data_IF_539834816941
#
_entry.id   IF_539834816941
#
_cell.length_a   1.000
_cell.length_b   1.000
_cell.length_c   1.000
_cell.angle_alpha   90.00
_cell.angle_beta   90.00
_cell.angle_gamma   90.00
#
_symmetry.space_group_name_H-M   'P 1'
#
loop_
_entity.id
_entity.type
_entity.pdbx_description
1 polymer ?
#
# COMPACT_ATOMS: atom_id res chain seq x y z
N UNK A 1 14.66 -78.03 -36.26
CA UNK A 1 14.83 -78.43 -34.68
C UNK A 1 14.89 -76.74 -34.56
N UNK A 2 14.12 -75.67 -33.83
CA UNK A 2 14.22 -74.42 -33.12
C UNK A 2 14.80 -73.19 -33.88
N UNK A 3 14.13 -72.76 -34.36
CA UNK A 3 14.01 -71.30 -34.45
C UNK A 3 13.82 -70.30 -33.52
N UNK A 4 14.44 -69.52 -33.10
CA UNK A 4 14.10 -68.42 -32.50
C UNK A 4 13.63 -67.30 -33.43
N UNK A 5 12.57 -67.14 -32.57
CA UNK A 5 11.68 -65.13 -33.23
C UNK A 5 10.83 -65.04 -32.23
N UNK A 6 11.07 -63.62 -31.27
CA UNK A 6 10.47 -63.31 -31.20
C UNK A 6 9.45 -62.72 -30.22
N UNK A 7 9.85 -62.39 -28.80
CA UNK A 7 8.50 -61.45 -28.41
C UNK A 7 7.82 -60.29 -28.86
N UNK A 8 6.63 -60.45 -28.94
CA UNK A 8 6.23 -59.19 -29.18
C UNK A 8 5.02 -58.96 -28.03
N UNK A 9 5.32 -58.04 -27.08
CA UNK A 9 4.56 -57.59 -25.92
C UNK A 9 4.08 -56.49 -26.56
N UNK A 10 2.52 -56.59 -26.42
CA UNK A 10 1.82 -55.48 -26.49
C UNK A 10 1.15 -54.91 -25.10
N UNK A 11 2.61 -54.18 -25.53
CA UNK A 11 2.47 -52.83 -24.23
C UNK A 11 1.40 -52.11 -25.09
N UNK A 12 0.33 -51.74 -24.70
CA UNK A 12 -0.47 -50.40 -24.81
C UNK A 12 -0.44 -49.74 -24.12
N UNK A 13 0.57 -48.63 -24.95
CA UNK A 13 1.04 -47.76 -24.59
C UNK A 13 -0.56 -46.22 -24.19
N UNK A 14 -0.82 -46.41 -23.04
CA UNK A 14 -1.89 -45.74 -22.05
C UNK A 14 -0.48 -44.63 -22.47
N UNK A 15 -0.63 -44.16 -23.28
CA UNK A 15 0.23 -42.71 -23.26
C UNK A 15 -0.52 -41.71 -22.24
N UNK A 16 -0.48 -41.17 -21.40
CA UNK A 16 -0.78 -40.24 -20.81
C UNK A 16 -0.71 -38.70 -21.63
N UNK A 17 -2.03 -38.67 -22.12
CA UNK A 17 -2.42 -37.58 -22.42
C UNK A 17 -2.95 -37.03 -20.88
N UNK A 18 -2.20 -36.83 -20.15
CA UNK A 18 -2.42 -35.62 -19.21
C UNK A 18 -2.72 -34.67 -20.18
N UNK A 19 -4.16 -34.13 -20.49
CA UNK A 19 -4.42 -32.97 -21.03
C UNK A 19 -4.20 -31.54 -20.16
N UNK A 20 -2.56 -30.66 -20.56
CA UNK A 20 -2.88 -29.63 -20.20
C UNK A 20 -3.93 -29.15 -20.09
N UNK A 21 -5.31 -29.29 -19.43
CA UNK A 21 -5.98 -28.52 -19.62
C UNK A 21 -5.46 -27.00 -18.53
N UNK A 22 -5.24 -26.11 -18.98
CA UNK A 22 -5.41 -25.13 -18.14
C UNK A 22 -6.57 -24.60 -17.79
N UNK A 23 -6.62 -24.90 -16.12
CA UNK A 23 -7.94 -24.65 -15.56
C UNK A 23 -8.35 -23.15 -16.04
N UNK A 24 -9.68 -23.09 -16.92
CA UNK A 24 -10.03 -21.40 -16.83
C UNK A 24 -10.56 -21.05 -15.77
N UNK A 25 -9.84 -20.25 -15.46
CA UNK A 25 -10.26 -19.41 -13.83
C UNK A 25 -11.23 -18.23 -13.99
N UNK A 26 -12.45 -18.50 -13.19
CA UNK A 26 -13.18 -17.56 -13.32
C UNK A 26 -13.06 -16.19 -12.45
N UNK A 27 -13.77 -15.12 -12.79
CA UNK A 27 -13.14 -13.74 -12.13
C UNK A 27 -13.55 -14.47 -10.19
N UNK A 28 -14.84 -15.30 -9.97
CA UNK A 28 -14.81 -15.95 -8.91
C UNK A 28 -14.02 -16.69 -8.20
N UNK A 29 -13.16 -17.10 -8.91
CA UNK A 29 -12.08 -17.87 -8.37
C UNK A 29 -10.77 -17.01 -8.04
N UNK A 30 -10.57 -15.92 -8.91
CA UNK A 30 -9.60 -15.12 -8.12
C UNK A 30 -10.56 -14.08 -7.38
N UNK A 31 -11.62 -13.70 -6.90
CA UNK A 31 -11.99 -12.88 -5.60
C UNK A 31 -11.80 -14.17 -4.43
N UNK A 32 -12.19 -15.05 -4.66
CA UNK A 32 -11.67 -16.26 -3.75
C UNK A 32 -10.20 -16.78 -3.72
N UNK A 33 -9.68 -16.48 -4.40
CA UNK A 33 -7.78 -16.62 -3.92
C UNK A 33 -7.61 -15.15 -3.50
N UNK A 34 -7.94 -13.86 -3.83
CA UNK A 34 -7.61 -12.65 -3.09
C UNK A 34 -8.10 -12.89 -1.86
N UNK A 35 -9.44 -13.22 -1.27
CA UNK A 35 -10.13 -13.08 -0.17
C UNK A 35 -9.08 -13.95 0.83
N UNK A 36 -8.88 -15.13 0.63
CA UNK A 36 -8.10 -16.21 1.34
C UNK A 36 -6.67 -15.67 1.32
N UNK A 37 -5.64 -14.73 0.54
CA UNK A 37 -4.47 -13.94 0.90
C UNK A 37 -4.77 -13.34 1.36
N UNK A 38 -5.86 -12.25 2.02
CA UNK A 38 -6.04 -10.70 2.37
C UNK A 38 -6.49 -11.77 4.12
N UNK A 39 -6.94 -12.75 4.23
CA UNK A 39 -7.83 -13.45 5.39
C UNK A 39 -6.73 -14.09 6.26
N UNK A 40 -5.36 -14.54 5.32
CA UNK A 40 -3.93 -15.07 6.11
C UNK A 40 -3.67 -14.24 6.11
N UNK A 41 -3.24 -12.77 5.47
CA UNK A 41 -2.09 -11.47 6.11
C UNK A 41 -3.36 -11.21 7.43
N UNK A 42 -4.57 -10.82 7.44
CA UNK A 42 -4.94 -9.92 9.07
C UNK A 42 -5.12 -11.46 9.76
N UNK A 43 -5.01 -12.21 9.64
CA UNK A 43 -3.72 -13.79 11.12
C UNK A 43 -2.74 -13.58 11.10
N UNK A 44 -2.14 -12.65 10.69
CA UNK A 44 -0.36 -12.29 10.68
C UNK A 44 0.46 -13.48 10.36
N UNK A 45 -0.39 -14.10 9.07
CA UNK A 45 0.61 -15.38 9.10
C UNK A 45 1.14 -14.69 7.19
N UNK A 46 0.48 -14.26 6.29
CA UNK A 46 1.04 -14.01 4.99
C UNK A 46 1.35 -14.87 4.26
N UNK A 47 1.55 -16.56 4.51
CA UNK A 47 2.21 -16.92 3.91
C UNK A 47 1.48 -17.52 2.71
N UNK A 48 0.30 -17.39 2.57
CA UNK A 48 -0.20 -17.83 1.39
C UNK A 48 0.36 -16.83 0.19
N UNK A 49 0.53 -15.81 0.29
CA UNK A 49 0.67 -14.42 -0.85
C UNK A 49 2.13 -14.68 -0.92
N UNK A 50 3.30 -15.06 0.01
CA UNK A 50 4.63 -15.30 -0.63
C UNK A 50 4.51 -16.85 -1.20
N UNK A 51 3.40 -18.08 -1.43
CA UNK A 51 3.79 -19.07 -2.14
C UNK A 51 3.00 -19.29 -3.11
N UNK A 52 2.25 -17.05 -3.75
CA UNK A 52 1.51 -17.40 -5.03
C UNK A 52 2.28 -16.23 -5.57
N UNK A 53 3.58 -16.47 -5.72
CA UNK A 53 4.47 -15.83 -6.09
C UNK A 53 5.00 -16.37 -7.50
N UNK A 54 4.28 -16.61 -8.56
CA UNK A 54 5.65 -17.17 -9.48
C UNK A 54 7.09 -16.54 -10.14
N UNK A 55 8.03 -17.13 -9.36
CA UNK A 55 9.25 -17.24 -9.32
C UNK A 55 9.59 -17.07 -10.72
N UNK A 56 8.67 -17.99 -11.87
CA UNK A 56 9.96 -18.24 -12.87
C UNK A 56 9.58 -16.90 -13.73
N UNK A 57 8.16 -15.96 -13.96
CA UNK A 57 7.76 -15.25 -14.51
C UNK A 57 8.15 -13.80 -13.81
N UNK A 58 8.42 -13.62 -12.47
CA UNK A 58 8.64 -12.78 -11.54
C UNK A 58 10.18 -12.93 -12.16
N UNK A 59 11.13 -13.59 -11.74
CA UNK A 59 12.61 -13.65 -12.37
C UNK A 59 12.76 -13.14 -13.68
N UNK A 60 12.12 -13.80 -14.63
CA UNK A 60 11.92 -13.29 -16.73
C UNK A 60 11.74 -11.73 -16.64
N UNK A 61 10.84 -11.28 -15.51
CA UNK A 61 10.80 -9.31 -15.60
C UNK A 61 12.52 -9.05 -14.84
N UNK A 62 12.69 -9.24 -13.89
CA UNK A 62 13.91 -8.85 -13.52
C UNK A 62 15.10 -9.12 -14.24
N UNK A 63 15.36 -10.08 -15.10
CA UNK A 63 16.81 -10.20 -15.96
C UNK A 63 16.57 -9.16 -16.78
N UNK A 64 15.18 -8.84 -17.53
CA UNK A 64 15.09 -8.46 -19.05
C UNK A 64 15.62 -8.69 -20.08
N UNK A 65 16.15 -7.94 -21.01
CA UNK A 65 17.05 -8.71 -21.98
C UNK A 65 18.53 -9.04 -21.71
N UNK A 66 18.89 -7.96 -20.60
CA UNK A 66 20.12 -8.36 -20.94
C UNK A 66 20.80 -9.40 -19.64
N UNK A 67 19.77 -10.32 -18.95
CA UNK A 67 20.49 -11.20 -18.41
C UNK A 67 21.47 -11.36 -17.05
N UNK A 68 21.78 -9.91 -16.92
CA UNK A 68 22.60 -10.00 -16.14
C UNK A 68 22.72 -10.80 -14.88
N UNK A 69 22.14 -11.48 -14.46
CA UNK A 69 22.11 -12.29 -13.28
C UNK A 69 21.88 -13.34 -13.31
N UNK A 70 22.51 -14.53 -12.58
CA UNK A 70 22.91 -15.94 -12.58
C UNK A 70 21.37 -16.22 -12.20
N UNK A 71 20.78 -16.69 -12.97
CA UNK A 71 19.45 -17.02 -12.78
C UNK A 71 19.21 -18.13 -11.09
N UNK A 72 20.31 -18.83 -10.71
CA UNK A 72 20.16 -19.91 -9.97
C UNK A 72 20.73 -19.08 -8.34
N UNK A 73 21.07 -18.27 -8.46
CA UNK A 73 21.70 -17.17 -7.27
C UNK A 73 20.78 -16.31 -6.83
N UNK A 74 19.89 -15.70 -7.92
CA UNK A 74 18.79 -14.69 -8.32
C UNK A 74 17.52 -15.48 -7.45
N UNK A 75 17.26 -17.02 -8.31
CA UNK A 75 16.13 -17.48 -7.35
C UNK A 75 16.17 -17.91 -6.08
N UNK A 76 17.67 -17.92 -4.95
CA UNK A 76 17.90 -17.95 -3.99
C UNK A 76 17.74 -16.99 -3.58
N UNK A 77 18.02 -15.91 -4.52
CA UNK A 77 17.88 -14.50 -3.38
C UNK A 77 17.23 -14.12 -3.03
N UNK A 78 15.70 -14.45 -3.87
CA UNK A 78 14.34 -14.00 -4.07
C UNK A 78 13.65 -14.57 -3.01
N UNK A 79 13.32 -15.72 -3.03
CA UNK A 79 13.01 -16.73 -2.17
C UNK A 79 13.41 -16.94 -0.95
N UNK A 80 14.59 -16.18 -0.48
CA UNK A 80 15.09 -15.81 1.32
C UNK A 80 14.61 -14.22 1.52
N UNK A 81 14.50 -13.64 0.67
CA UNK A 81 14.42 -12.17 0.95
C UNK A 81 13.26 -11.05 0.43
N UNK A 82 11.88 -11.76 -0.73
CA UNK A 82 10.79 -11.74 -0.66
C UNK A 82 9.91 -11.78 -0.30
N UNK A 83 9.40 -11.48 0.78
CA UNK A 83 8.33 -11.75 1.53
C UNK A 83 6.87 -11.18 1.54
N UNK A 84 6.39 -10.64 0.53
CA UNK A 84 5.75 -9.40 0.46
C UNK A 84 4.43 -9.96 1.26
N UNK A 85 4.05 -10.69 1.59
CA UNK A 85 3.14 -11.64 2.40
C UNK A 85 3.75 -11.36 3.85
N UNK A 86 4.63 -11.34 4.47
CA UNK A 86 5.06 -11.38 5.80
C UNK A 86 5.15 -9.94 6.25
N UNK A 87 5.78 -9.65 5.13
CA UNK A 87 5.93 -7.30 5.10
C UNK A 87 4.25 -6.93 5.40
N UNK A 88 3.38 -7.54 4.86
CA UNK A 88 1.93 -7.28 4.79
C UNK A 88 1.42 -7.39 6.38
N UNK A 89 1.52 -8.43 6.44
CA UNK A 89 1.02 -9.16 7.70
C UNK A 89 1.58 -7.98 8.99
N UNK A 90 3.24 -7.93 9.08
CA UNK A 90 3.83 -7.03 9.61
C UNK A 90 2.64 -5.69 9.94
N UNK A 91 2.54 -5.27 8.77
CA UNK A 91 1.65 -3.81 9.03
C UNK A 91 0.21 -3.99 9.21
N UNK A 92 -0.25 -5.02 9.08
CA UNK A 92 -1.74 -5.00 9.69
C UNK A 92 -1.50 -5.22 11.05
N UNK A 93 -0.72 -5.39 12.00
CA UNK A 93 -0.16 -5.68 13.12
C UNK A 93 0.00 -4.23 14.02
N UNK A 94 1.08 -3.63 12.95
CA UNK A 94 1.37 -1.97 13.21
C UNK A 94 0.06 -0.87 13.05
N UNK A 95 -1.17 -1.93 12.55
CA UNK A 95 -2.39 -1.27 12.28
C UNK A 95 -2.92 -0.47 11.15
N UNK A 96 -1.92 -0.66 10.36
CA UNK A 96 -2.51 -0.58 9.06
C UNK A 96 -3.55 -1.18 8.12
N UNK A 97 -4.42 -0.77 7.50
CA UNK A 97 -5.64 -1.18 6.66
C UNK A 97 -4.96 -1.63 5.15
N UNK A 98 -5.25 -2.65 4.47
CA UNK A 98 -4.81 -3.44 3.38
C UNK A 98 -6.30 -3.64 2.59
N UNK A 99 -6.68 -3.42 1.44
CA UNK A 99 -7.97 -3.21 1.03
C UNK A 99 -7.76 -3.83 -0.27
N UNK A 100 -9.03 -4.81 -0.80
CA UNK A 100 -9.08 -4.84 -2.35
C UNK A 100 -9.67 -4.05 -2.81
N UNK A 101 -9.64 -3.00 -3.53
CA UNK A 101 -10.70 -2.17 -4.44
C UNK A 101 -10.89 -2.89 -5.26
N UNK A 102 -10.40 -3.80 -6.24
CA UNK A 102 -11.04 -4.09 -7.88
C UNK A 102 -10.84 -4.85 -8.03
N UNK A 103 -11.32 -6.04 -9.20
CA UNK A 103 -10.51 -7.02 -10.19
C UNK A 103 -10.50 -6.30 -11.35
N UNK A 104 -10.12 -6.18 -12.39
CA UNK A 104 -10.35 -6.24 -13.62
C UNK A 104 -9.60 -6.93 -14.90
N UNK A 105 -10.05 -6.76 -16.52
CA UNK A 105 -8.61 -7.29 -17.13
C UNK A 105 -8.56 -6.60 -18.12
N UNK A 106 -7.06 -6.21 -18.54
CA UNK A 106 -6.55 -5.52 -19.60
C UNK A 106 -5.97 -6.48 -20.38
N UNK A 107 -6.08 -6.48 -21.60
CA UNK A 107 -5.50 -7.28 -22.92
C UNK A 107 -5.19 -8.42 -22.52
N UNK A 108 -6.55 -9.10 -22.04
CA UNK A 108 -6.35 -10.34 -21.73
C UNK A 108 -6.19 -11.00 -20.33
N UNK A 109 -5.28 -10.39 -19.37
CA UNK A 109 -4.46 -10.25 -18.45
C UNK A 109 -5.52 -10.34 -17.14
N UNK A 110 -5.40 -10.99 -15.98
CA UNK A 110 -6.42 -10.58 -14.73
C UNK A 110 -5.90 -9.30 -13.89
N UNK A 111 -5.91 -8.24 -13.59
CA UNK A 111 -5.86 -7.81 -12.58
C UNK A 111 -6.14 -7.41 -11.41
N UNK A 112 -5.47 -6.96 -10.24
CA UNK A 112 -6.41 -6.60 -8.74
C UNK A 112 -5.84 -5.28 -8.52
N UNK A 113 -6.31 -4.55 -7.96
CA UNK A 113 -6.15 -3.03 -7.18
C UNK A 113 -6.12 -3.39 -5.68
N UNK A 114 -5.37 -3.45 -5.12
CA UNK A 114 -4.70 -3.35 -3.67
C UNK A 114 -4.89 -1.87 -3.05
N UNK A 115 -5.19 -1.25 -1.88
CA UNK A 115 -4.79 -0.28 -1.16
C UNK A 115 -4.09 -0.78 0.12
N UNK A 116 -2.92 -0.40 0.48
CA UNK A 116 -2.63 -0.23 1.79
C UNK A 116 -2.32 1.49 2.35
N UNK A 117 -3.03 1.34 3.57
CA UNK A 117 -3.24 2.45 4.60
C UNK A 117 -2.83 2.87 5.63
N UNK A 118 -1.77 3.19 6.55
CA UNK A 118 -0.74 3.33 7.65
C UNK A 118 -0.43 4.70 7.74
N UNK A 119 -1.03 5.48 8.92
CA UNK A 119 -0.19 6.58 9.33
C UNK A 119 -0.53 8.13 8.41
N UNK A 120 -1.38 7.79 8.23
CA UNK A 120 -1.91 9.21 6.99
C UNK A 120 -0.96 8.57 5.67
N UNK A 121 -0.46 7.87 5.42
CA UNK A 121 0.22 7.06 4.27
C UNK A 121 -0.54 6.29 3.48
N UNK A 122 -0.62 6.14 2.42
CA UNK A 122 -0.85 5.35 1.18
C UNK A 122 -0.06 4.72 0.27
N UNK A 123 -0.45 3.28 -0.19
CA UNK A 123 0.54 2.63 -1.16
C UNK A 123 -0.87 1.77 -1.97
N UNK A 124 -0.96 2.32 -3.60
CA UNK A 124 -1.72 1.30 -4.13
C UNK A 124 -1.01 0.53 -5.31
N UNK A 125 -1.68 -0.73 -4.99
CA UNK A 125 -0.83 -1.53 -5.96
C UNK A 125 -1.47 -1.97 -6.36
N UNK A 126 -1.29 -2.74 -8.05
CA UNK A 126 -1.91 -3.43 -9.21
C UNK A 126 -1.18 -4.93 -8.90
N UNK A 127 -1.81 -5.69 -9.09
CA UNK A 127 -1.36 -7.21 -8.68
C UNK A 127 -1.90 -7.52 -9.96
N UNK A 128 -0.91 -8.25 -10.86
CA UNK A 128 -1.15 -8.98 -11.89
C UNK A 128 -0.78 -10.57 -11.66
N UNK A 129 -1.99 -11.03 -12.35
CA UNK A 129 -2.36 -12.39 -12.24
C UNK A 129 -1.94 -13.52 -13.29
N UNK A 130 -1.43 -14.64 -13.11
CA UNK A 130 -1.05 -15.54 -14.08
C UNK A 130 -1.60 -16.93 -13.56
N UNK A 131 -1.11 -17.96 -14.39
CA UNK A 131 -1.92 -19.23 -14.02
C UNK A 131 -0.60 -20.53 -14.22
N UNK A 132 -0.14 -20.82 -13.13
CA UNK A 132 0.41 -21.72 -13.68
C UNK A 132 0.21 -23.07 -12.92
N UNK A 133 0.46 -23.99 -13.44
CA UNK A 133 0.39 -25.73 -13.29
C UNK A 133 -1.30 -25.94 -12.96
N UNK A 134 -1.87 -25.37 -13.17
CA UNK A 134 -3.74 -25.54 -12.69
C UNK A 134 -3.69 -24.08 -11.42
N UNK A 135 -2.88 -23.40 -11.10
CA UNK A 135 -3.33 -22.75 -9.80
C UNK A 135 -3.08 -21.29 -10.56
N UNK A 136 -3.96 -20.16 -9.66
CA UNK A 136 -3.34 -19.02 -9.62
C UNK A 136 -2.30 -18.26 -9.33
N UNK A 137 -1.36 -17.55 -10.08
CA UNK A 137 -0.07 -16.87 -9.08
C UNK A 137 -0.51 -15.56 -9.57
N UNK A 138 0.85 -15.21 -8.69
CA UNK A 138 1.12 -13.25 -8.74
C UNK A 138 2.12 -13.03 -9.67
N UNK A 139 2.21 -12.57 -11.02
CA UNK A 139 3.51 -12.15 -11.63
C UNK A 139 4.32 -11.44 -11.14
N UNK A 140 3.40 -9.70 -11.00
CA UNK A 140 4.40 -8.66 -10.67
C UNK A 140 3.29 -8.29 -9.93
N UNK A 141 3.71 -6.73 -8.94
CA UNK A 141 2.37 -5.51 -9.13
C UNK A 141 3.31 -4.68 -9.06
N UNK A 142 2.72 -3.64 -9.85
CA UNK A 142 2.72 -2.51 -10.28
C UNK A 142 2.39 -1.69 -8.95
N UNK A 143 3.42 -0.89 -8.04
CA UNK A 143 2.44 0.30 -7.43
C UNK A 143 2.47 1.51 -8.06
N UNK A 144 1.19 1.96 -7.80
CA UNK A 144 1.15 3.41 -8.77
C UNK A 144 1.28 4.64 -7.91
N UNK A 145 1.47 4.68 -7.20
CA UNK A 145 2.03 5.79 -6.23
C UNK A 145 3.13 5.69 -6.03
N UNK A 146 4.28 4.90 -6.46
CA UNK A 146 5.89 5.39 -6.58
C UNK A 146 5.96 4.92 -8.09
N UNK A 147 5.09 4.49 -8.93
CA UNK A 147 5.40 4.02 -10.43
C UNK A 147 6.61 3.01 -10.72
N UNK A 148 6.64 1.86 -9.87
CA UNK A 148 7.26 0.71 -9.88
C UNK A 148 7.05 -0.23 -9.74
N UNK A 149 7.47 -1.35 -10.44
CA UNK A 149 6.89 -3.10 -10.16
C UNK A 149 8.07 -3.45 -9.55
N UNK A 150 7.28 -4.47 -8.65
CA UNK A 150 8.25 -5.28 -7.90
C UNK A 150 9.27 -5.74 -8.29
N UNK A 151 9.08 -6.28 -9.38
CA UNK A 151 10.45 -6.95 -10.07
C UNK A 151 11.80 -5.44 -10.24
N UNK A 152 11.30 -4.30 -10.64
CA UNK A 152 11.77 -3.52 -10.90
C UNK A 152 12.77 -3.03 -9.24
N UNK A 153 12.12 -3.17 -8.46
CA UNK A 153 12.52 -2.61 -7.15
C UNK A 153 13.37 -3.90 -6.48
N UNK A 154 13.08 -4.98 -6.91
CA UNK A 154 13.65 -6.33 -6.41
C UNK A 154 15.10 -6.34 -7.20
N UNK A 155 14.73 -5.62 -8.75
CA UNK A 155 16.33 -5.77 -10.03
C UNK A 155 17.35 -5.06 -8.66
N UNK A 156 17.15 -4.19 -8.37
CA UNK A 156 17.75 -2.94 -7.45
C UNK A 156 18.45 -3.85 -6.56
N UNK A 157 17.27 -4.29 -5.52
CA UNK A 157 18.23 -5.07 -4.14
C UNK A 157 19.08 -6.14 -5.01
N UNK A 158 18.81 -7.29 -6.11
CA UNK A 158 19.56 -7.95 -6.34
C UNK A 158 20.91 -7.33 -7.35
N UNK A 159 20.93 -6.51 -7.53
CA UNK A 159 22.04 -5.41 -7.91
C UNK A 159 23.04 -5.33 -7.27
N UNK A 160 22.71 -4.89 -6.09
CA UNK A 160 23.10 -4.22 -5.14
C UNK A 160 23.99 -5.36 -4.13
N UNK A 161 22.90 -6.72 -4.18
CA UNK A 161 23.76 -7.25 -3.30
C UNK A 161 24.42 -8.37 -4.28
N UNK A 162 24.81 -8.44 -5.94
CA UNK A 162 25.35 -9.17 -6.24
C UNK A 162 26.48 -8.18 -6.79
N UNK A 163 26.83 -6.92 -6.43
CA UNK A 163 27.79 -6.04 -7.50
C UNK A 163 27.54 -5.60 -8.83
N UNK A 164 26.53 -5.94 -9.00
CA UNK A 164 26.19 -5.43 -10.40
C UNK A 164 26.58 -3.62 -10.35
N UNK A 165 27.10 -3.33 -11.42
CA UNK A 165 26.67 -1.89 -11.51
C UNK A 165 27.04 -1.60 -12.83
N UNK A 166 25.47 -0.86 -12.75
CA UNK A 166 25.31 0.12 -14.51
C UNK A 166 24.68 1.01 -13.91
N UNK A 167 24.43 2.09 -15.27
CA UNK A 167 23.65 3.43 -15.61
C UNK A 167 22.23 3.65 -14.31
N UNK A 168 21.36 2.46 -14.16
CA UNK A 168 20.29 2.16 -14.11
C UNK A 168 20.83 2.42 -12.44
N UNK A 169 21.65 1.01 -11.63
CA UNK A 169 21.89 0.94 -10.68
C UNK A 169 22.34 2.62 -9.64
N UNK A 170 23.42 3.19 -10.52
CA UNK A 170 23.70 4.51 -10.52
C UNK A 170 22.45 5.34 -9.72
N UNK A 171 21.65 6.02 -11.37
CA UNK A 171 20.62 6.65 -11.22
C UNK A 171 19.47 6.21 -9.80
N UNK A 172 19.86 4.86 -9.44
CA UNK A 172 18.57 5.03 -8.30
C UNK A 172 19.37 4.62 -7.11
N UNK A 173 20.77 4.92 -6.74
CA UNK A 173 21.32 5.00 -5.57
C UNK A 173 21.21 6.84 -5.01
N UNK A 174 21.81 7.71 -6.79
CA UNK A 174 21.11 8.66 -6.21
C UNK A 174 19.74 9.40 -5.73
N UNK A 175 18.81 8.99 -6.38
CA UNK A 175 17.21 8.70 -6.24
C UNK A 175 16.75 8.39 -4.95
N UNK A 176 17.58 7.28 -4.12
CA UNK A 176 17.87 7.00 -2.57
C UNK A 176 18.14 7.87 -1.92
N UNK A 177 18.87 8.44 -2.21
CA UNK A 177 19.71 9.65 -1.24
C UNK A 177 18.47 11.29 -1.39
N UNK A 178 17.94 11.07 -2.55
CA UNK A 178 17.04 12.04 -2.52
C UNK A 178 15.80 11.60 -1.88
N UNK A 179 15.25 10.55 -1.80
CA UNK A 179 14.05 10.31 -1.19
C UNK A 179 14.28 10.26 0.27
N UNK A 180 15.92 9.84 1.05
CA UNK A 180 16.19 9.99 2.32
C UNK A 180 16.23 11.69 2.74
N UNK A 181 16.15 12.65 1.68
CA UNK A 181 16.10 13.93 1.60
C UNK A 181 14.70 14.22 1.95
N UNK A 182 13.93 14.09 1.70
CA UNK A 182 12.65 14.21 1.38
C UNK A 182 11.71 13.48 2.46
N UNK A 183 12.52 12.32 3.33
CA UNK A 183 11.85 11.93 4.52
C UNK A 183 12.36 12.89 5.87
N UNK A 184 13.56 13.43 5.67
CA UNK A 184 14.20 14.32 6.28
C UNK A 184 13.50 15.65 6.28
N UNK A 185 12.60 15.93 5.89
CA UNK A 185 11.84 17.41 4.91
C UNK A 185 12.93 18.03 4.41
N UNK A 186 13.83 17.66 3.98
CA UNK A 186 14.95 18.53 3.03
C UNK A 186 14.57 19.00 2.22
N UNK A 187 13.33 19.46 1.67
CA UNK A 187 12.87 19.59 0.27
C UNK A 187 13.73 20.44 -0.95
N UNK A 188 14.28 21.29 0.06
CA UNK A 188 15.31 22.19 -0.80
C UNK A 188 16.43 21.42 -1.57
N UNK A 189 16.89 20.78 -0.08
CA UNK A 189 18.20 20.08 -0.70
C UNK A 189 17.92 18.96 -1.59
N UNK A 190 16.76 18.39 -1.59
CA UNK A 190 16.38 16.82 -2.45
C UNK A 190 16.08 17.72 -4.03
N UNK A 191 15.43 19.07 -4.32
CA UNK A 191 15.12 19.48 -5.73
C UNK A 191 16.26 19.96 -6.07
N UNK A 192 17.76 20.07 -5.22
CA UNK A 192 18.62 20.59 -5.89
C UNK A 192 19.87 19.46 -6.54
N UNK A 193 19.44 17.92 -5.88
CA UNK A 193 19.78 17.28 -6.19
C UNK A 193 19.24 16.61 -7.53
N UNK A 194 17.99 16.67 -7.38
CA UNK A 194 16.77 16.04 -8.78
C UNK A 194 17.55 17.17 -9.97
N UNK A 195 18.22 18.14 -9.84
CA UNK A 195 18.76 19.16 -10.78
C UNK A 195 20.02 18.31 -12.14
N UNK A 196 20.66 18.04 -10.92
CA UNK A 196 21.90 17.14 -11.24
C UNK A 196 21.97 15.74 -11.65
N UNK A 197 20.51 15.06 -11.87
CA UNK A 197 20.17 13.85 -12.20
C UNK A 197 18.65 13.60 -13.30
N UNK A 198 18.51 15.14 -13.91
CA UNK A 198 17.10 15.40 -13.94
C UNK A 198 17.30 14.64 -15.66
N UNK A 199 17.92 15.19 -16.17
CA UNK A 199 18.40 14.19 -17.77
C UNK A 199 18.34 12.43 -17.76
N UNK A 200 19.04 11.96 -16.69
CA UNK A 200 18.92 10.65 -16.60
C UNK A 200 17.51 10.06 -16.45
N UNK A 201 16.28 11.02 -15.74
CA UNK A 201 15.30 10.99 -14.84
C UNK A 201 14.25 11.27 -16.45
N UNK A 202 14.54 11.78 -17.02
CA UNK A 202 13.55 12.65 -18.51
C UNK A 202 12.62 11.51 -18.61
N UNK A 203 12.99 10.35 -19.14
CA UNK A 203 12.81 8.96 -19.49
C UNK A 203 12.32 7.98 -18.39
N UNK A 204 12.47 8.28 -17.44
CA UNK A 204 12.37 7.22 -16.09
C UNK A 204 11.30 7.88 -15.00
N UNK A 205 10.01 6.57 -15.50
CA UNK A 205 9.35 6.66 -14.81
C UNK A 205 9.05 6.65 -12.81
N UNK A 206 10.22 6.16 -12.63
CA UNK A 206 10.39 6.38 -11.05
C UNK A 206 10.64 7.63 -10.60
N UNK A 207 11.78 8.00 -11.45
CA UNK A 207 12.89 9.13 -11.02
C UNK A 207 11.65 10.53 -11.32
N UNK A 208 10.62 10.57 -12.16
CA UNK A 208 9.65 11.35 -12.60
C UNK A 208 8.68 11.37 -11.43
N UNK A 209 8.27 10.32 -11.34
CA UNK A 209 7.38 9.98 -10.10
C UNK A 209 7.68 10.58 -8.66
N UNK A 210 8.84 10.30 -8.00
CA UNK A 210 9.30 10.68 -7.16
C UNK A 210 9.73 12.50 -7.18
N UNK A 211 10.10 13.14 -8.78
CA UNK A 211 9.89 14.01 -9.10
C UNK A 211 8.36 15.11 -8.27
N UNK A 212 7.88 14.47 -8.65
CA UNK A 212 6.48 15.16 -8.83
C UNK A 212 5.85 14.40 -7.29
N UNK A 213 6.34 13.77 -6.96
CA UNK A 213 6.34 13.61 -5.16
C UNK A 213 6.72 14.50 -4.15
N UNK A 214 7.90 14.86 -4.43
CA UNK A 214 8.53 15.93 -3.87
C UNK A 214 7.88 17.46 -4.26
N UNK A 215 7.64 17.82 -5.33
CA UNK A 215 7.08 18.78 -5.77
C UNK A 215 5.80 19.34 -4.83
N UNK A 216 4.66 18.39 -4.86
CA UNK A 216 3.81 18.08 -4.15
C UNK A 216 3.45 18.33 -2.89
N UNK A 217 4.85 17.83 -2.27
CA UNK A 217 4.71 18.00 -1.05
C UNK A 217 5.66 19.19 -0.12
N UNK A 218 6.04 20.30 -1.18
CA UNK A 218 6.59 21.66 -0.62
C UNK A 218 6.39 22.97 -1.97
N UNK A 219 5.51 22.75 -3.32
CA UNK A 219 5.45 23.39 -4.49
C UNK A 219 4.32 24.26 -4.01
N UNK A 220 3.78 25.11 -4.88
CA UNK A 220 2.25 25.37 -4.91
C UNK A 220 1.76 24.60 -5.64
N UNK A 221 0.51 24.47 -5.84
CA UNK A 221 -0.45 23.21 -6.68
C UNK A 221 -0.79 24.34 -8.20
N UNK A 222 -0.23 25.39 -8.53
CA UNK A 222 -0.62 25.67 -9.60
C UNK A 222 0.68 25.38 -10.45
N UNK A 223 2.02 25.22 -9.69
CA UNK A 223 3.47 24.59 -9.98
C UNK A 223 3.48 23.63 -10.24
N UNK A 224 3.29 22.51 -9.04
CA UNK A 224 2.27 20.98 -9.04
C UNK A 224 1.73 20.63 -10.97
N UNK A 225 0.50 21.52 -10.96
CA UNK A 225 -0.19 21.20 -11.88
C UNK A 225 0.48 21.28 -13.72
N UNK A 226 1.57 22.42 -13.57
CA UNK A 226 2.26 22.61 -14.58
C UNK A 226 3.38 21.39 -14.47
N UNK A 227 3.84 20.74 -13.49
CA UNK A 227 5.02 19.85 -13.75
C UNK A 227 4.32 18.59 -14.23
N UNK A 228 2.75 18.62 -13.54
CA UNK A 228 1.94 17.10 -13.97
C UNK A 228 1.75 16.87 -15.66
N UNK A 229 1.42 18.15 -15.95
CA UNK A 229 1.39 18.71 -17.95
C UNK A 229 2.37 18.00 -18.51
N UNK A 230 4.32 18.21 -18.02
CA UNK A 230 5.00 17.80 -18.61
C UNK A 230 5.38 16.66 -18.22
N UNK A 231 4.86 15.74 -17.14
CA UNK A 231 4.83 14.21 -17.00
C UNK A 231 4.02 13.36 -17.55
N UNK A 232 2.69 14.12 -17.67
CA UNK A 232 2.30 13.56 -18.67
C UNK A 232 1.93 13.17 -19.93
N UNK A 233 3.19 14.03 -20.87
CA UNK A 233 4.04 14.73 -22.36
C UNK A 233 4.92 12.99 -22.65
N UNK A 234 5.46 12.61 -21.11
CA UNK A 234 6.23 11.35 -21.64
C UNK A 234 5.49 10.24 -21.39
N UNK A 235 4.38 9.82 -19.60
CA UNK A 235 3.79 9.45 -19.69
C UNK A 235 2.38 9.10 -19.60
N UNK A 236 1.82 9.45 -20.74
CA UNK A 236 0.37 9.35 -20.78
C UNK A 236 -0.36 8.77 -20.35
N UNK A 237 -0.16 7.46 -19.94
CA UNK A 237 -0.31 6.39 -19.47
C UNK A 237 -0.66 6.41 -18.43
N UNK A 238 0.16 7.14 -17.37
CA UNK A 238 0.18 6.84 -15.95
C UNK A 238 -0.39 8.13 -15.42
N UNK A 239 -1.98 8.69 -15.88
CA UNK A 239 -2.46 9.76 -15.47
C UNK A 239 -2.81 9.51 -14.19
N UNK A 240 -3.64 8.09 -13.25
CA UNK A 240 -3.50 7.90 -11.72
C UNK A 240 -2.69 8.16 -11.14
N UNK A 241 -1.23 7.90 -11.32
CA UNK A 241 -0.26 8.43 -10.55
C UNK A 241 0.03 9.77 -10.42
N UNK A 242 -0.19 10.33 -11.01
CA UNK A 242 -0.47 12.41 -11.38
C UNK A 242 -1.24 12.90 -10.54
N UNK A 243 -2.48 12.04 -10.80
CA UNK A 243 -3.49 12.48 -10.02
C UNK A 243 -3.57 12.49 -8.86
N UNK A 244 -2.64 10.99 -7.53
CA UNK A 244 -2.36 11.21 -6.31
C UNK A 244 -1.85 12.06 -5.90
N UNK A 245 -0.53 12.96 -6.77
CA UNK A 245 0.43 13.85 -6.62
C UNK A 245 -0.43 15.09 -6.27
N UNK A 246 -1.44 15.52 -7.15
CA UNK A 246 -2.16 16.71 -7.49
C UNK A 246 -3.00 16.51 -6.50
N UNK A 247 -3.75 15.34 -5.84
CA UNK A 247 -4.56 15.22 -4.48
C UNK A 247 -3.70 15.51 -3.52
N UNK A 248 -2.49 15.11 -3.23
CA UNK A 248 -1.64 15.39 -2.24
C UNK A 248 -1.06 17.11 -2.12
N UNK A 249 -1.42 17.60 -3.01
CA UNK A 249 -0.70 18.85 -3.01
C UNK A 249 -2.26 19.97 -2.95
N UNK A 250 -3.30 19.02 -3.14
CA UNK A 250 -4.20 19.96 -2.65
C UNK A 250 -4.69 19.75 -1.09
N UNK A 251 -4.62 18.88 -1.26
CA UNK A 251 -5.00 18.46 0.45
C UNK A 251 -3.87 19.54 0.94
N UNK A 252 -2.38 19.37 1.18
CA UNK A 252 -1.45 20.40 1.33
C UNK A 252 -1.65 21.56 2.07
N UNK A 253 -2.58 22.23 0.56
CA UNK A 253 -2.89 23.65 0.79
C UNK A 253 -4.85 23.66 0.90
N UNK A 254 -5.19 23.00 1.27
CA UNK A 254 -6.71 23.29 1.92
C UNK A 254 -7.73 23.28 1.12
N UNK A 255 -7.62 23.21 -0.47
CA UNK A 255 -7.81 23.20 -1.42
C UNK A 255 -9.26 22.11 -1.91
N UNK A 256 -10.49 22.55 -0.78
CA UNK A 256 -11.17 21.70 -0.97
C UNK A 256 -11.99 21.19 -2.09
N UNK A 257 -11.89 21.61 -3.37
CA UNK A 257 -12.72 21.50 -4.56
C UNK A 257 -11.48 20.95 -5.12
N UNK A 258 -10.23 20.84 -5.02
CA UNK A 258 -9.39 20.29 -5.73
C UNK A 258 -9.49 18.62 -5.60
N UNK A 259 -9.19 18.73 -3.98
CA UNK A 259 -9.12 17.39 -3.06
C UNK A 259 -10.22 16.77 -3.79
N UNK A 260 -11.73 17.04 -3.89
CA UNK A 260 -12.83 16.40 -4.50
C UNK A 260 -12.73 16.18 -6.03
N UNK A 261 -12.12 16.82 -7.06
CA UNK A 261 -12.21 16.60 -7.95
C UNK A 261 -11.04 15.61 -8.06
N UNK A 262 -9.46 15.06 -7.68
CA UNK A 262 -8.85 14.68 -7.90
C UNK A 262 -9.22 13.42 -7.46
N UNK A 263 -9.83 13.43 -5.78
CA UNK A 263 -10.38 12.08 -5.21
C UNK A 263 -11.50 11.36 -6.00
N UNK A 264 -12.57 12.01 -6.33
CA UNK A 264 -13.58 11.60 -8.00
C UNK A 264 -12.83 10.73 -9.35
N UNK A 265 -11.72 11.68 -9.78
CA UNK A 265 -11.33 10.91 -10.45
C UNK A 265 -10.54 9.49 -9.82
N UNK A 266 -9.84 9.65 -9.27
CA UNK A 266 -9.27 8.36 -8.76
C UNK A 266 -10.51 7.34 -8.43
N UNK A 267 -11.48 7.62 -7.95
CA UNK A 267 -12.45 6.52 -8.04
C UNK A 267 -12.85 6.18 -8.69
N UNK A 268 -13.13 6.76 -9.94
CA UNK A 268 -14.04 6.06 -11.19
C UNK A 268 -12.91 5.21 -11.64
N UNK A 269 -11.37 5.61 -11.86
CA UNK A 269 -10.47 4.90 -12.50
C UNK A 269 -9.91 3.95 -11.81
N UNK A 270 -9.96 3.90 -10.19
CA UNK A 270 -8.99 2.69 -9.32
C UNK A 270 -10.35 2.18 -8.55
N UNK A 271 -11.67 3.04 -8.65
CA UNK A 271 -12.56 2.33 -7.49
C UNK A 271 -12.34 2.75 -6.58
N UNK A 272 -13.80 2.69 -5.94
CA UNK A 272 -14.14 3.61 -5.05
C UNK A 272 -13.25 2.69 -3.68
N UNK A 273 -12.64 4.14 -2.82
CA UNK A 273 -11.98 3.57 -1.23
C UNK A 273 -12.49 4.77 -0.58
N UNK A 274 -12.89 4.37 0.53
CA UNK A 274 -13.19 4.74 1.82
C UNK A 274 -12.09 5.74 2.25
N UNK A 275 -10.69 5.47 2.15
CA UNK A 275 -9.73 6.18 2.23
C UNK A 275 -10.32 8.08 2.13
N UNK A 276 -10.21 8.21 1.27
CA UNK A 276 -10.92 9.78 0.48
C UNK A 276 -11.64 10.38 1.74
N UNK A 277 -12.48 9.39 2.19
CA UNK A 277 -13.13 10.25 3.30
C UNK A 277 -12.15 11.15 4.46
N UNK A 278 -11.21 10.07 4.74
CA UNK A 278 -9.83 10.91 5.39
C UNK A 278 -9.08 11.63 5.24
N UNK A 279 -8.69 12.12 3.89
CA UNK A 279 -8.39 13.19 2.93
C UNK A 279 -9.26 14.37 2.95
N UNK A 280 -10.68 13.99 2.61
CA UNK A 280 -11.82 15.49 2.92
C UNK A 280 -11.73 15.55 4.35
N UNK A 281 -11.66 14.86 5.31
CA UNK A 281 -12.11 15.34 6.67
C UNK A 281 -10.78 16.37 6.81
N UNK A 282 -9.24 16.02 6.34
CA UNK A 282 -8.72 16.73 6.95
C UNK A 282 -8.02 17.91 6.31
N UNK A 283 -8.61 18.42 4.78
CA UNK A 283 -9.21 19.48 4.47
C UNK A 283 -10.39 20.24 5.44
N UNK A 284 -11.58 19.74 5.56
CA UNK A 284 -12.30 20.37 5.97
C UNK A 284 -11.90 21.06 7.93
N UNK A 285 -10.72 20.00 7.83
CA UNK A 285 -10.31 20.59 9.32
C UNK A 285 -9.45 21.96 9.06
N UNK A 286 -8.31 22.04 8.04
CA UNK A 286 -7.72 22.81 7.90
C UNK A 286 -9.15 24.10 7.52
N UNK A 287 -9.88 24.03 7.00
CA UNK A 287 -10.89 25.13 6.43
C UNK A 287 -11.64 25.40 7.50
N UNK A 288 -11.45 25.20 8.96
CA UNK A 288 -12.00 25.11 10.16
C UNK A 288 -13.59 24.98 10.56
N UNK A 289 -14.06 23.67 9.24
CA UNK A 289 -15.55 23.23 9.08
C UNK A 289 -15.51 21.98 10.09
N UNK A 290 -14.93 22.35 11.05
CA UNK A 290 -15.65 21.10 12.07
C UNK A 290 -16.33 19.95 12.16
N UNK A 291 -17.89 20.52 11.83
CA UNK A 291 -18.59 19.67 12.07
C UNK A 291 -18.92 18.45 10.28
N UNK A 292 -18.25 18.94 9.25
CA UNK A 292 -18.08 18.15 8.03
C UNK A 292 -16.68 17.62 8.47
N UNK A 293 -16.11 17.78 8.88
CA UNK A 293 -14.51 17.23 9.25
C UNK A 293 -15.44 16.02 10.30
N UNK A 294 -16.22 16.11 11.38
CA UNK A 294 -16.73 14.38 11.75
C UNK A 294 -17.43 13.95 11.21
N UNK A 295 -18.51 14.67 10.96
CA UNK A 295 -19.47 13.62 8.84
C UNK A 295 -18.25 13.02 8.77
N UNK A 296 -16.89 13.13 7.91
CA UNK A 296 -16.15 13.07 7.13
C UNK A 296 -15.38 11.26 7.75
N UNK A 297 -14.77 12.10 8.95
CA UNK A 297 -14.29 10.64 9.89
C UNK A 297 -15.53 9.96 10.48
N UNK A 298 -16.88 10.15 10.34
CA UNK A 298 -17.49 9.33 10.97
C UNK A 298 -17.25 8.11 9.71
N UNK A 299 -17.28 8.37 8.49
CA UNK A 299 -17.84 7.83 7.27
C UNK A 299 -16.48 7.12 7.09
N UNK A 300 -15.41 7.16 7.24
CA UNK A 300 -14.02 6.65 7.57
C UNK A 300 -13.92 5.82 8.54
N UNK A 301 -14.29 6.05 9.58
CA UNK A 301 -14.58 4.98 10.81
C UNK A 301 -15.63 3.64 10.26
N UNK A 302 -16.53 4.15 10.25
CA UNK A 302 -17.54 3.35 9.59
C UNK A 302 -17.15 2.05 8.58
N UNK A 303 -15.93 2.70 7.43
CA UNK A 303 -16.16 1.59 6.47
C UNK A 303 -14.01 1.23 6.68
N UNK A 304 -14.02 1.60 8.02
CA UNK A 304 -12.15 1.26 8.36
C UNK A 304 -11.96 1.73 9.89
N UNK A 305 -13.37 0.75 10.75
CA UNK A 305 -13.32 0.97 12.06
C UNK A 305 -11.94 0.38 12.67
N UNK A 306 -11.02 -0.23 12.30
CA UNK A 306 -9.89 -0.62 12.54
C UNK A 306 -8.49 0.24 12.37
N UNK A 307 -9.02 1.75 11.97
CA UNK A 307 -7.64 2.14 12.35
C UNK A 307 -7.78 3.47 13.28
N UNK A 308 -7.02 3.54 13.83
CA UNK A 308 -6.72 3.95 15.48
C UNK A 308 -7.18 5.42 15.27
N UNK A 309 -6.28 5.93 14.06
CA UNK A 309 -5.86 7.39 14.15
C UNK A 309 -7.03 8.20 13.84
N UNK A 310 -8.22 7.43 13.12
CA UNK A 310 -9.76 8.20 12.79
C UNK A 310 -9.81 8.77 14.21
N UNK A 311 -9.88 7.46 15.47
CA UNK A 311 -10.45 8.13 16.68
C UNK A 311 -9.92 9.25 17.43
N UNK A 312 -8.47 9.13 17.10
CA UNK A 312 -7.49 10.51 17.73
C UNK A 312 -7.90 11.54 16.83
N UNK A 313 -8.32 11.69 15.66
CA UNK A 313 -8.37 12.96 14.46
C UNK A 313 -9.93 13.47 15.30
N UNK A 314 -10.92 12.44 16.01
CA UNK A 314 -12.21 13.06 16.32
C UNK A 314 -12.02 13.69 18.44
N UNK A 315 -11.05 13.38 18.74
CA UNK A 315 -10.40 13.70 19.81
C UNK A 315 -9.93 14.76 19.74
N UNK A 316 -8.87 15.56 18.74
CA UNK A 316 -8.16 16.57 18.02
C UNK A 316 -9.43 17.83 18.27
N UNK A 317 -10.47 17.21 17.74
CA UNK A 317 -11.30 18.48 17.45
C UNK A 317 -12.71 18.64 18.19
N UNK A 318 -12.64 18.02 19.07
CA UNK A 318 -13.58 17.82 20.35
C UNK A 318 -12.86 18.16 21.52
N UNK A 319 -11.32 18.44 21.44
CA UNK A 319 -10.49 19.02 22.19
C UNK A 319 -10.42 20.48 22.05
N UNK A 320 -10.33 20.85 20.63
CA UNK A 320 -10.17 22.03 19.85
C UNK A 320 -11.76 23.13 19.92
N UNK A 321 -12.58 22.16 20.05
CA UNK A 321 -13.73 22.74 20.25
C UNK A 321 -14.57 22.93 21.58
N UNK A 322 -13.76 22.89 22.34
CA UNK A 322 -13.63 22.29 23.85
C UNK A 322 -15.24 21.58 24.50
N UNK A 323 -15.66 20.52 23.37
CA UNK A 323 -16.33 19.78 24.00
C UNK A 323 -16.09 18.50 24.49
N UNK A 324 -15.19 18.45 26.10
CA UNK A 324 -14.98 17.64 26.61
C UNK A 324 -15.82 16.38 26.96
N UNK A 325 -17.13 16.81 26.95
CA UNK A 325 -17.80 16.09 27.73
C UNK A 325 -18.11 14.32 26.28
N UNK A 326 -17.97 15.00 25.14
CA UNK A 326 -17.82 14.21 23.86
C UNK A 326 -16.27 13.90 23.71
N UNK A 327 -15.39 14.30 23.89
CA UNK A 327 -13.94 14.10 23.90
C UNK A 327 -13.81 12.89 25.12
N UNK A 328 -14.45 12.27 25.98
CA UNK A 328 -14.25 11.54 26.90
C UNK A 328 -15.18 10.74 26.62
N UNK A 329 -16.52 10.60 25.74
CA UNK A 329 -16.85 9.22 25.28
C UNK A 329 -16.51 8.95 24.16
N UNK A 330 -15.93 9.79 23.28
CA UNK A 330 -15.14 8.88 22.77
C UNK A 330 -13.97 8.35 22.92
N UNK A 331 -13.36 8.45 23.68
CA UNK A 331 -12.57 7.90 24.47
C UNK A 331 -12.94 6.47 24.66
N UNK A 332 -14.15 6.56 25.40
CA UNK A 332 -14.99 4.97 25.96
C UNK A 332 -14.95 4.23 24.39
N UNK A 333 -15.56 4.85 23.30
CA UNK A 333 -15.30 4.90 22.35
C UNK A 333 -13.84 4.06 21.63
N UNK A 334 -12.80 4.75 22.25
CA UNK A 334 -11.44 3.77 21.82
C UNK A 334 -11.19 2.61 22.53
N UNK A 335 -11.72 2.41 23.54
CA UNK A 335 -11.60 1.66 24.90
C UNK A 335 -12.16 0.17 24.03
N UNK A 336 -13.41 0.14 23.25
CA UNK A 336 -14.48 -0.70 23.06
C UNK A 336 -13.18 -1.58 21.91
N UNK A 337 -12.97 -0.68 21.05
CA UNK A 337 -12.17 -1.12 19.46
C UNK A 337 -10.65 -1.70 20.13
N UNK A 338 -10.12 -0.87 20.62
CA UNK A 338 -8.52 -0.66 20.84
C UNK A 338 -7.95 -1.18 22.07
N UNK A 339 -8.85 -1.29 23.05
CA UNK A 339 -8.40 -1.45 24.46
C UNK A 339 -7.24 -1.11 25.03
N UNK A 340 -6.97 0.57 25.00
CA UNK A 340 -5.58 1.15 25.59
C UNK A 340 -5.14 0.56 26.78
N UNK A 341 -4.31 0.78 27.77
CA UNK A 341 -3.83 0.09 28.73
C UNK A 341 -2.95 1.01 29.92
N UNK A 342 -3.30 1.37 31.06
CA UNK A 342 -2.39 2.03 31.75
C UNK A 342 -1.34 2.69 30.81
N UNK A 343 -0.26 2.51 30.05
CA UNK A 343 0.59 3.07 29.67
C UNK A 343 0.05 3.96 28.64
N UNK A 344 -0.78 4.13 28.31
CA UNK A 344 -1.55 5.13 27.48
C UNK A 344 -1.86 6.79 27.96
N UNK A 345 -2.25 6.44 28.77
CA UNK A 345 -2.78 7.45 29.90
C UNK A 345 -1.84 8.72 30.12
N UNK A 346 -0.47 8.41 30.14
CA UNK A 346 0.54 9.79 30.05
C UNK A 346 0.25 10.73 28.44
N UNK A 347 -0.22 9.54 27.47
CA UNK A 347 -0.08 9.89 26.36
C UNK A 347 -1.65 11.42 26.14
N UNK A 348 -2.37 10.80 26.60
CA UNK A 348 -3.57 11.23 26.45
C UNK A 348 -3.82 12.93 27.73
N UNK A 349 -2.59 12.49 28.88
CA UNK A 349 -2.90 14.26 29.56
C UNK A 349 -2.14 14.38 29.41
N UNK A 350 -1.18 14.46 28.35
CA UNK A 350 0.24 15.33 27.92
C UNK A 350 -0.17 16.18 26.74
N UNK A 351 -0.90 15.59 26.14
CA UNK A 351 -1.42 15.65 24.68
C UNK A 351 -3.09 16.71 24.76
N UNK A 352 -3.91 16.37 25.81
CA UNK A 352 -4.89 17.11 26.21
C UNK A 352 -5.09 17.60 27.16
N UNK A 353 -3.91 18.39 28.17
CA UNK A 353 -3.68 18.90 29.21
C UNK A 353 -5.20 19.63 29.72
N UNK A 354 -6.05 20.48 29.38
CA UNK A 354 -7.19 21.21 29.84
C UNK A 354 -8.45 20.03 29.80
N UNK A 355 -8.76 18.94 29.23
CA UNK A 355 -9.66 17.49 28.90
C UNK A 355 -9.54 16.72 30.12
N UNK A 356 -7.74 16.16 30.52
CA UNK A 356 -7.44 15.83 31.92
C UNK A 356 -7.27 16.54 33.04
N UNK A 357 -8.31 18.14 33.07
CA UNK A 357 -8.38 18.61 34.22
C UNK A 357 -10.02 18.37 34.47
N UNK A 358 -11.07 17.60 33.76
CA UNK A 358 -12.50 17.63 34.10
C UNK A 358 -12.53 16.75 34.53
N UNK A 359 -13.56 16.59 35.57
CA UNK A 359 -14.25 15.17 36.54
C UNK A 359 -14.70 14.09 35.24
N UNK A 360 -15.43 14.26 34.37
CA UNK A 360 -15.11 12.82 33.26
C UNK A 360 -14.10 12.61 33.03
N UNK A 361 -12.85 13.17 32.70
CA UNK A 361 -11.70 12.53 32.21
C UNK A 361 -10.75 11.76 33.73
N UNK A 362 -11.05 12.15 35.15
CA UNK A 362 -10.53 11.56 35.57
C UNK A 362 -11.10 10.39 36.02
N UNK A 363 -12.92 10.07 35.87
CA UNK A 363 -13.31 9.23 36.40
C UNK A 363 -13.40 8.14 35.10
N UNK A 364 -13.31 8.56 34.32
CA UNK A 364 -11.98 7.30 32.59
C UNK A 364 -11.15 7.39 33.52
N UNK A 365 -10.58 7.98 33.64
CA UNK A 365 -9.20 7.39 34.06
C UNK A 365 -8.84 6.10 35.53
N UNK A 366 -9.78 6.95 36.51
CA UNK A 366 -9.85 5.50 37.17
C UNK A 366 -10.49 4.50 37.19
N UNK A 367 -11.24 4.35 36.07
CA UNK A 367 -11.99 3.38 36.05
C UNK A 367 -10.87 1.96 35.24
N UNK A 368 -9.43 2.80 34.34
CA UNK A 368 -8.45 2.11 34.25
C UNK A 368 -7.49 1.69 34.83
N UNK A 369 -7.39 2.43 35.92
CA UNK A 369 -6.24 2.28 37.47
C UNK A 369 -6.72 1.10 38.55
N UNK A 370 -7.71 1.08 38.58
CA UNK A 370 -8.77 0.23 39.49
C UNK A 370 -8.69 -1.29 38.43
N UNK A 371 -7.69 -1.95 38.25
CA UNK A 371 -7.79 -3.59 37.59
C UNK A 371 -9.19 -4.07 38.40
N UNK A 372 -10.51 -4.49 37.36
CA UNK A 372 -11.50 -4.83 37.61
C UNK A 372 -11.63 -5.89 38.72
N UNK A 373 -11.93 -5.40 39.95
CA UNK A 373 -12.55 -5.66 40.55
C UNK A 373 -13.99 -6.46 40.39
N UNK A 374 -13.55 -7.93 40.13
CA UNK A 374 -15.16 -8.83 39.70
C UNK A 374 -15.78 -9.17 38.77
N UNK A 375 -15.14 -10.29 38.23
CA UNK A 375 -16.23 -10.70 37.87
C UNK A 375 -15.34 -12.58 37.77
N UNK A 376 -15.88 -13.32 38.92
CA UNK A 376 -15.67 -14.23 39.12
C UNK A 376 -16.99 -15.08 38.81
N UNK A 377 -16.91 -15.36 37.27
CA UNK A 377 -18.35 -16.51 37.42
C UNK A 377 -17.74 -17.82 38.26
N UNK A 378 -18.78 -18.41 38.92
CA UNK A 378 -18.87 -19.41 39.43
C UNK A 378 -19.96 -20.28 38.50
#
# INVERSE_FOLDING_TARGET
MRIYKIFLLAFISFSFLACNSTKDFTDEDYLSFIENILKDIYQGNGILLNESIDYDVFISHIQGEDKEFKQKELLEFLQNNFKPGDNMAALIEDGADIRFIRLYREKGEVHAIFRTYYNGSISVEDWEFGQQKGEIKINDAFSIVSGVYWSDDWRMKASNKMNIVNDNTILINQLMDINYMIAQREYQHADSAFYWIEQACIHNLYGRTMQLNLASLYKDYEEVTQMTKDFLKEFPAQKQISEFYLLQSAISHGLIEKTIEHADYLNVNLGSDPVYFVYLSWVYQQANQHEKTQQYLDSAIFYMPQVYDFYHNKLDIYYEDKQYTDFVKQLYVIDQFFAPTEEDIPFFEKTYPEAATTKEFKEWKEAHIQPSLSITTH
#
